data_IF_815425326966
#
_entry.id   IF_815425326966
#
_cell.length_a   1.000
_cell.length_b   1.000
_cell.length_c   1.000
_cell.angle_alpha   90.00
_cell.angle_beta   90.00
_cell.angle_gamma   90.00
#
_symmetry.space_group_name_H-M   'P 1'
#
loop_
_entity.id
_entity.type
_entity.pdbx_description
1 polymer ?
#
# COMPACT_ATOMS: atom_id res chain seq x y z
N UNK A 1 -27.98 -13.32 0.78
CA UNK A 1 -28.03 -13.82 -0.49
C UNK A 1 -26.58 -14.53 -0.66
N UNK A 2 -26.60 -15.99 -1.11
CA UNK A 2 -25.41 -16.90 -1.39
C UNK A 2 -24.51 -16.09 -2.54
N UNK A 3 -25.18 -15.03 -3.69
CA UNK A 3 -24.28 -14.60 -4.64
C UNK A 3 -24.22 -13.52 -4.44
N UNK A 4 -23.79 -12.45 -3.17
CA UNK A 4 -22.85 -11.51 -2.96
C UNK A 4 -21.72 -12.10 -1.91
N UNK A 5 -21.92 -12.71 -1.41
CA UNK A 5 -21.10 -13.67 -0.42
C UNK A 5 -20.00 -14.33 -1.59
N UNK A 6 -20.19 -14.87 -2.47
CA UNK A 6 -19.21 -15.58 -3.44
C UNK A 6 -18.27 -14.49 -3.86
N UNK A 7 -18.63 -13.32 -4.62
CA UNK A 7 -18.75 -12.07 -4.88
C UNK A 7 -17.83 -11.84 -4.24
N UNK A 8 -17.57 -11.41 -2.94
CA UNK A 8 -16.85 -10.97 -2.02
C UNK A 8 -15.86 -11.92 -1.67
N UNK A 9 -16.21 -13.24 -1.35
CA UNK A 9 -14.59 -14.24 -1.47
C UNK A 9 -13.98 -14.16 -2.51
N UNK A 10 -13.95 -13.64 -3.79
CA UNK A 10 -13.36 -13.64 -5.03
C UNK A 10 -12.89 -12.42 -5.07
N UNK A 11 -12.79 -11.67 -5.01
CA UNK A 11 -12.48 -10.29 -4.75
C UNK A 11 -10.87 -10.30 -4.61
N UNK A 12 -10.26 -11.00 -3.05
CA UNK A 12 -9.26 -10.77 -2.77
C UNK A 12 -8.74 -12.45 -2.91
N UNK A 13 -8.44 -13.35 -3.49
CA UNK A 13 -8.07 -14.27 -3.57
C UNK A 13 -6.45 -14.73 -2.93
N UNK A 14 -5.24 -13.83 -3.59
CA UNK A 14 -4.40 -13.29 -2.98
C UNK A 14 -3.96 -12.70 -2.02
N UNK A 15 -4.54 -12.18 -1.41
CA UNK A 15 -4.47 -11.87 -0.01
C UNK A 15 -5.54 -12.71 1.05
N UNK A 16 -6.48 -13.21 0.51
CA UNK A 16 -6.92 -14.03 1.62
C UNK A 16 -6.11 -15.55 1.81
N UNK A 17 -5.55 -15.66 1.02
CA UNK A 17 -4.26 -17.16 0.76
C UNK A 17 -3.51 -16.63 1.38
N UNK A 18 -2.37 -15.45 1.32
CA UNK A 18 -1.52 -14.78 2.26
C UNK A 18 -1.60 -14.88 3.66
N UNK A 19 -3.01 -14.27 4.49
CA UNK A 19 -3.76 -13.85 5.47
C UNK A 19 -3.77 -15.06 6.23
N UNK A 20 -3.90 -16.11 5.33
CA UNK A 20 -4.38 -17.84 6.51
C UNK A 20 -2.69 -18.18 6.31
N UNK A 21 -1.50 -17.78 5.81
CA UNK A 21 -0.33 -18.05 6.05
C UNK A 21 0.56 -17.03 6.77
N UNK A 22 -0.19 -16.06 7.36
CA UNK A 22 0.42 -14.95 7.88
C UNK A 22 -0.08 -14.48 9.57
N UNK A 23 0.46 -13.56 10.22
CA UNK A 23 -0.43 -12.89 11.42
C UNK A 23 -0.90 -11.63 10.66
N UNK A 24 -2.22 -12.27 10.51
CA UNK A 24 -3.17 -10.61 10.01
C UNK A 24 -4.24 -10.18 11.27
N UNK A 25 -4.09 -9.00 11.43
CA UNK A 25 -4.56 -7.73 12.46
C UNK A 25 -6.04 -7.23 11.90
N UNK A 26 -6.76 -8.23 12.42
CA UNK A 26 -8.28 -7.24 11.72
C UNK A 26 -8.76 -6.20 12.47
N UNK A 27 -8.28 -5.91 13.41
CA UNK A 27 -8.80 -4.54 14.34
C UNK A 27 -7.35 -3.66 14.62
N UNK A 28 -6.81 -3.32 12.99
CA UNK A 28 -5.91 -2.54 12.86
C UNK A 28 -6.42 -0.60 11.92
N UNK A 29 -6.09 0.40 12.99
CA UNK A 29 -6.54 1.17 12.98
C UNK A 29 -5.53 2.44 12.55
N UNK A 30 -5.23 3.23 11.27
CA UNK A 30 -4.60 4.20 11.62
C UNK A 30 -4.86 5.60 12.12
N UNK A 31 -4.25 5.83 13.00
CA UNK A 31 -4.63 6.96 13.77
C UNK A 31 -5.25 8.77 12.94
N UNK A 32 -4.82 8.66 11.51
CA UNK A 32 -5.64 9.62 10.80
C UNK A 32 -5.77 9.40 9.50
N UNK A 33 -6.99 9.74 8.89
CA UNK A 33 -7.38 9.05 7.46
C UNK A 33 -6.51 9.97 6.55
N UNK A 34 -5.70 9.68 5.26
CA UNK A 34 -4.89 10.53 4.42
C UNK A 34 -3.44 9.84 4.13
N UNK A 35 -3.21 9.68 3.15
CA UNK A 35 -2.05 9.37 2.94
C UNK A 35 -1.08 9.56 3.14
N UNK A 36 -0.70 10.79 3.03
CA UNK A 36 0.45 11.71 3.57
C UNK A 36 0.32 11.94 5.14
N UNK A 37 -0.59 11.93 5.91
CA UNK A 37 -0.54 11.43 6.98
C UNK A 37 -0.46 9.98 7.91
N UNK A 38 -0.84 9.10 7.02
CA UNK A 38 -0.32 7.93 7.25
C UNK A 38 1.06 7.65 7.05
N UNK A 39 1.88 8.36 5.70
CA UNK A 39 3.08 7.75 5.87
C UNK A 39 3.69 8.66 7.00
N UNK A 40 3.43 9.81 7.72
CA UNK A 40 3.97 10.59 8.50
C UNK A 40 4.05 9.27 9.59
N UNK A 41 2.92 9.04 9.76
CA UNK A 41 2.80 8.39 11.15
C UNK A 41 3.95 6.82 11.35
N UNK A 42 3.66 6.04 9.57
CA UNK A 42 4.70 5.01 9.99
C UNK A 42 5.80 5.24 9.85
N UNK A 43 6.06 6.49 9.65
CA UNK A 43 8.41 6.78 9.58
C UNK A 43 8.30 7.63 10.91
N UNK A 44 7.25 8.15 11.72
CA UNK A 44 7.76 8.72 12.61
C UNK A 44 7.12 8.06 14.21
N UNK A 45 6.24 7.45 14.16
CA UNK A 45 5.28 6.72 14.95
C UNK A 45 4.42 7.85 15.67
N UNK A 46 4.18 8.75 15.29
CA UNK A 46 3.39 9.71 15.80
C UNK A 46 2.11 10.59 15.17
N UNK A 47 1.41 10.31 15.65
CA UNK A 47 -0.13 10.79 14.78
C UNK A 47 0.08 12.32 14.13
N UNK A 48 -0.43 12.50 12.69
CA UNK A 48 -0.56 13.61 12.06
C UNK A 48 -1.65 14.61 12.53
N UNK A 49 -2.04 15.06 13.51
CA UNK A 49 -3.47 15.78 13.79
C UNK A 49 -3.77 17.01 13.27
N UNK A 50 -2.86 17.49 12.15
CA UNK A 50 -2.71 18.64 11.99
C UNK A 50 -4.46 18.92 11.27
N UNK A 51 -4.98 20.11 11.01
CA UNK A 51 -6.61 19.96 10.76
C UNK A 51 -6.37 20.49 9.06
N UNK A 52 -5.46 21.42 8.80
CA UNK A 52 -5.77 21.90 7.57
C UNK A 52 -4.41 21.54 6.52
N UNK A 53 -3.21 20.81 6.84
CA UNK A 53 -2.30 20.95 6.30
C UNK A 53 -1.73 18.89 6.78
N UNK A 54 -1.33 19.02 5.76
CA UNK A 54 -0.60 17.39 6.92
C UNK A 54 1.37 18.00 6.87
N UNK A 55 1.59 17.02 8.37
CA UNK A 55 2.43 17.89 8.57
C UNK A 55 3.79 17.72 8.03
N UNK A 56 4.16 16.85 7.00
CA UNK A 56 4.71 16.52 5.96
C UNK A 56 5.11 17.87 5.31
N UNK A 57 3.80 18.85 5.12
CA UNK A 57 4.62 20.17 4.25
C UNK A 57 5.12 21.22 5.41
N UNK A 58 5.21 20.93 6.30
CA UNK A 58 6.05 22.21 7.37
C UNK A 58 7.42 21.88 7.41
N UNK A 59 7.96 22.41 6.72
CA UNK A 59 9.43 22.04 6.59
C UNK A 59 10.44 22.35 7.87
N UNK A 60 9.98 22.93 8.70
CA UNK A 60 10.28 23.11 10.39
C UNK A 60 10.36 21.80 10.93
N UNK A 61 9.17 20.89 10.91
CA UNK A 61 8.84 19.87 11.45
C UNK A 61 8.92 18.38 10.84
N UNK A 62 9.68 19.07 9.68
CA UNK A 62 9.83 17.36 8.82
C UNK A 62 10.92 16.65 9.17
N UNK A 63 12.10 16.90 9.90
CA UNK A 63 13.32 15.87 10.60
C UNK A 63 12.58 15.89 12.04
N UNK A 64 11.97 14.78 11.80
CA UNK A 64 11.99 13.69 13.00
C UNK A 64 12.44 12.52 13.43
N UNK A 65 12.35 11.46 14.40
CA UNK A 65 13.03 10.46 14.67
C UNK A 65 12.60 9.48 14.25
N UNK A 66 12.79 8.39 13.35
CA UNK A 66 12.26 7.21 13.20
C UNK A 66 13.17 6.25 13.52
N UNK A 67 12.40 5.11 14.25
CA UNK A 67 13.03 3.82 14.14
C UNK A 67 13.12 2.86 12.99
N UNK A 68 13.23 3.24 11.92
CA UNK A 68 13.86 2.58 11.03
C UNK A 68 15.32 2.89 10.76
N UNK A 69 16.19 3.91 11.36
CA UNK A 69 17.37 4.41 11.70
C UNK A 69 18.09 3.11 12.53
N UNK A 70 17.37 2.66 13.26
CA UNK A 70 17.81 1.13 13.98
C UNK A 70 18.36 0.17 12.92
N UNK A 71 17.27 -0.21 11.66
CA UNK A 71 18.23 -0.53 10.63
C UNK A 71 19.43 0.23 10.21
N UNK A 72 20.44 0.45 11.12
CA UNK A 72 21.67 1.09 10.58
C UNK A 72 22.72 0.45 9.73
N UNK A 73 22.52 -0.92 9.45
CA UNK A 73 23.59 -1.97 8.59
C UNK A 73 22.34 -2.30 7.15
N UNK A 74 21.33 -1.83 7.01
CA UNK A 74 20.52 -2.19 6.23
C UNK A 74 20.60 -0.93 4.96
N UNK A 75 20.32 -1.46 4.13
CA UNK A 75 20.22 -0.94 2.54
C UNK A 75 18.42 -0.45 2.42
N UNK A 76 18.58 1.14 2.88
CA UNK A 76 17.13 1.46 2.79
C UNK A 76 17.10 2.57 1.74
N UNK A 77 15.47 1.83 1.60
CA UNK A 77 14.58 2.42 0.46
C UNK A 77 13.45 2.72 0.16
N UNK A 78 13.02 3.71 -0.21
CA UNK A 78 11.54 3.95 -0.20
C UNK A 78 11.22 4.72 -1.64
N UNK A 79 10.26 3.66 -2.29
CA UNK A 79 10.05 3.36 -3.61
C UNK A 79 8.39 3.82 -3.54
N UNK A 80 8.54 4.99 -4.78
CA UNK A 80 7.01 5.28 -4.75
C UNK A 80 6.95 5.38 -6.10
N UNK A 81 5.90 5.01 -6.40
CA UNK A 81 5.20 4.93 -8.56
C UNK A 81 5.23 5.96 -9.06
N UNK A 82 4.21 7.32 -8.11
CA UNK A 82 4.49 8.60 -8.41
C UNK A 82 5.95 9.85 -8.05
N UNK A 83 4.95 11.06 -7.85
CA UNK A 83 5.86 11.98 -7.19
C UNK A 83 6.29 12.33 -6.00
N UNK A 84 7.44 12.10 -5.36
CA UNK A 84 7.53 12.37 -4.05
C UNK A 84 7.17 13.45 -3.72
N UNK A 85 7.39 14.79 -4.77
CA UNK A 85 7.08 15.92 -4.17
C UNK A 85 5.81 16.35 -3.55
N UNK A 86 4.78 15.20 -4.28
CA UNK A 86 3.50 15.42 -3.64
C UNK A 86 3.32 15.30 -2.26
N UNK A 87 2.51 16.52 -1.29
CA UNK A 87 2.63 16.55 0.00
C UNK A 87 3.89 16.45 0.84
N UNK A 88 5.03 17.07 -0.03
CA UNK A 88 6.24 16.75 0.28
C UNK A 88 6.86 15.61 1.37
N UNK A 89 6.30 14.29 0.83
CA UNK A 89 7.05 13.03 1.08
C UNK A 89 8.23 13.15 1.30
N UNK A 90 9.05 13.46 0.15
CA UNK A 90 10.52 13.45 -0.35
C UNK A 90 11.24 14.49 0.96
N UNK A 91 10.63 15.35 0.90
CA UNK A 91 11.10 15.92 2.18
C UNK A 91 11.06 14.94 3.85
N UNK A 92 10.11 14.66 3.81
CA UNK A 92 10.16 13.89 5.28
C UNK A 92 10.96 12.35 5.02
N UNK A 93 11.17 11.63 4.04
CA UNK A 93 11.64 10.29 4.30
C UNK A 93 12.84 10.98 4.45
N UNK A 94 13.15 11.79 3.67
CA UNK A 94 15.04 12.64 3.82
C UNK A 94 15.58 12.82 4.75
N UNK A 95 14.71 13.71 5.32
CA UNK A 95 15.18 14.19 6.37
C UNK A 95 15.08 13.26 8.06
N UNK A 96 14.55 12.27 8.26
CA UNK A 96 14.03 11.71 9.07
C UNK A 96 14.60 10.55 8.97
N UNK A 97 15.02 9.77 7.74
CA UNK A 97 16.06 8.46 7.34
C UNK A 97 16.80 8.12 7.50
N UNK A 98 18.10 7.86 8.22
CA UNK A 98 19.55 8.24 7.72
C UNK A 98 19.57 7.47 6.39
N UNK A 99 20.71 7.79 5.50
CA UNK A 99 21.00 6.93 4.19
C UNK A 99 20.39 6.35 3.45
N UNK A 100 18.77 6.89 3.56
CA UNK A 100 17.53 6.40 2.69
C UNK A 100 18.12 6.69 1.03
N UNK A 101 17.64 5.76 -0.02
CA UNK A 101 17.61 5.48 -1.32
C UNK A 101 16.14 6.37 -1.67
N UNK A 102 15.63 7.44 -2.39
CA UNK A 102 14.27 7.52 -2.42
C UNK A 102 14.00 7.48 -4.22
N UNK A 103 13.33 6.47 -4.51
CA UNK A 103 12.87 6.37 -5.90
C UNK A 103 11.73 6.91 -6.42
N UNK A 104 10.99 7.79 -7.10
CA UNK A 104 9.97 8.02 -7.41
C UNK A 104 9.56 8.01 -9.04
N UNK A 105 9.43 8.67 -9.57
CA UNK A 105 8.58 8.65 -10.91
C UNK A 105 9.72 9.16 -11.76
N UNK A 106 10.82 10.38 -11.36
CA UNK A 106 11.68 10.55 -12.07
C UNK A 106 13.17 9.45 -12.23
N UNK A 107 12.92 8.72 -11.37
CA UNK A 107 14.08 7.26 -11.56
C UNK A 107 13.53 5.96 -12.51
N UNK A 108 11.87 6.17 -12.71
CA UNK A 108 11.11 5.00 -13.17
C UNK A 108 11.74 5.02 -14.98
N UNK A 109 11.72 4.00 -15.65
CA UNK A 109 11.49 3.35 -17.35
C UNK A 109 10.91 3.24 -17.62
N UNK A 110 9.48 2.44 -16.83
CA UNK A 110 8.31 2.22 -17.01
C UNK A 110 7.22 3.71 -17.28
N UNK A 111 6.26 3.08 -17.95
CA UNK A 111 5.13 4.41 -18.66
C UNK A 111 4.58 4.87 -17.54
N UNK A 112 4.38 6.12 -17.33
CA UNK A 112 3.21 6.79 -16.53
C UNK A 112 1.94 5.78 -16.93
N UNK A 113 0.52 5.71 -16.06
CA UNK A 113 -0.30 5.03 -16.15
C UNK A 113 -1.29 6.17 -16.09
N UNK A 114 -1.21 7.12 -15.23
CA UNK A 114 -1.77 8.22 -14.58
C UNK A 114 -1.27 9.64 -13.90
N UNK A 115 -1.98 10.14 -13.58
CA UNK A 115 -1.61 11.02 -12.60
C UNK A 115 -0.94 10.45 -11.46
N UNK A 116 -0.93 9.58 -11.21
CA UNK A 116 -0.25 9.38 -9.81
C UNK A 116 1.17 8.15 -10.31
N UNK A 117 1.71 7.77 -11.37
CA UNK A 117 2.80 7.38 -11.79
C UNK A 117 2.49 6.29 -12.55
N UNK A 118 3.39 5.12 -12.34
CA UNK A 118 3.42 4.00 -13.02
C UNK A 118 2.39 3.09 -12.54
N UNK A 119 2.46 2.27 -12.67
CA UNK A 119 1.50 0.94 -12.05
C UNK A 119 2.10 0.59 -10.89
N UNK A 120 1.21 -0.16 -10.32
CA UNK A 120 1.91 -0.62 -8.93
C UNK A 120 2.85 -2.13 -9.54
N UNK A 121 2.19 -2.44 -10.60
CA UNK A 121 3.08 -3.97 -11.04
C UNK A 121 4.26 -3.55 -11.39
N UNK A 122 4.33 -2.27 -12.34
CA UNK A 122 5.72 -1.74 -12.35
C UNK A 122 6.79 -1.15 -11.41
N UNK A 123 6.21 -0.67 -10.35
CA UNK A 123 7.05 -0.14 -8.91
C UNK A 123 7.43 -1.55 -8.10
N UNK A 124 6.32 -2.98 -8.41
CA UNK A 124 7.00 -4.20 -7.88
C UNK A 124 8.07 -4.64 -8.42
N UNK A 125 8.15 -4.49 -10.04
CA UNK A 125 9.57 -4.92 -11.05
C UNK A 125 10.39 -3.97 -11.15
N UNK A 126 10.07 -3.02 -10.68
CA UNK A 126 11.04 -1.94 -10.64
C UNK A 126 12.02 -2.29 -9.54
N UNK A 127 11.23 -1.67 -8.26
CA UNK A 127 11.83 -2.69 -6.62
C UNK A 127 12.61 -4.04 -7.35
N UNK A 128 11.80 -4.74 -7.94
CA UNK A 128 12.96 -6.02 -8.05
C UNK A 128 13.98 -5.86 -8.06
N UNK A 129 14.36 -5.07 -9.73
CA UNK A 129 15.45 -5.12 -10.27
C UNK A 129 16.32 -4.25 -9.04
N UNK A 130 15.91 -3.15 -8.30
CA UNK A 130 16.98 -2.65 -7.34
C UNK A 130 17.30 -3.91 -6.16
N UNK A 131 16.30 -4.81 -5.63
CA UNK A 131 16.29 -5.12 -4.18
C UNK A 131 17.78 -6.52 -5.34
N UNK A 132 17.33 -6.65 -6.30
CA UNK A 132 18.30 -7.83 -7.05
C UNK A 132 19.94 -7.12 -6.84
N UNK A 133 20.16 -5.92 -7.18
CA UNK A 133 21.45 -5.00 -7.06
C UNK A 133 21.86 -5.64 -5.67
N UNK A 134 21.34 -5.43 -4.95
CA UNK A 134 22.09 -5.35 -3.56
C UNK A 134 22.46 -6.79 -2.83
N UNK A 135 24.09 -6.81 -2.62
CA UNK A 135 24.70 -7.99 -2.60
C UNK A 135 23.87 -9.04 -1.40
N UNK A 136 24.36 -10.14 -1.68
CA UNK A 136 22.82 -11.28 -1.03
C UNK A 136 23.09 -11.50 0.58
N UNK A 137 24.55 -10.69 1.13
CA UNK A 137 24.94 -11.08 2.57
C UNK A 137 24.67 -9.93 2.85
N UNK A 138 24.17 -8.80 2.86
CA UNK A 138 23.71 -7.57 2.80
C UNK A 138 21.98 -7.58 3.13
N UNK A 139 21.51 -6.80 4.01
CA UNK A 139 19.86 -6.77 4.39
C UNK A 139 19.65 -5.60 3.62
N UNK A 140 17.95 -5.42 3.60
CA UNK A 140 17.25 -4.61 3.45
C UNK A 140 16.41 -4.25 4.08
N UNK A 141 15.85 -2.90 3.82
CA UNK A 141 14.60 -2.14 4.52
C UNK A 141 14.01 -1.73 3.22
N UNK A 142 12.78 -2.18 2.64
CA UNK A 142 12.42 -1.46 1.36
C UNK A 142 10.91 -0.76 1.79
N UNK A 143 10.85 0.20 1.71
CA UNK A 143 8.79 0.91 2.00
C UNK A 143 8.80 1.08 0.74
N UNK A 144 7.47 0.53 0.02
CA UNK A 144 7.07 0.78 -1.20
C UNK A 144 5.52 1.33 -1.28
N UNK A 145 5.07 2.22 -1.71
CA UNK A 145 3.90 2.99 -1.59
C UNK A 145 3.16 2.68 -2.92
N UNK A 146 2.41 2.11 -2.29
CA UNK A 146 1.71 1.95 -4.35
C UNK A 146 0.26 2.94 -4.32
N UNK A 147 -0.14 3.11 -5.47
CA UNK A 147 -1.36 4.20 -5.62
C UNK A 147 -2.35 3.84 -6.66
N UNK A 148 -2.43 2.11 -7.35
CA UNK A 148 -3.17 1.68 -8.34
C UNK A 148 -4.76 1.86 -7.64
N UNK A 149 -5.11 1.58 -6.55
CA UNK A 149 -6.06 2.03 -5.55
C UNK A 149 -6.76 3.11 -5.61
N UNK A 150 -5.94 4.25 -6.11
CA UNK A 150 -6.34 5.89 -6.09
C UNK A 150 -7.60 5.71 -7.33
N UNK A 151 -8.59 6.94 -7.48
CA UNK A 151 -9.57 7.36 -8.01
C UNK A 151 -7.90 7.96 -9.56
N UNK A 152 -8.51 7.65 -10.75
CA UNK A 152 -9.44 7.21 -11.44
C UNK A 152 -9.41 5.85 -11.48
N UNK A 153 -8.63 4.96 -10.88
CA UNK A 153 -8.81 3.91 -10.96
C UNK A 153 -8.77 2.76 -12.05
N UNK A 154 -7.25 3.19 -12.48
CA UNK A 154 -6.97 2.91 -13.88
C UNK A 154 -6.65 1.25 -13.99
N UNK A 155 -7.07 1.26 -15.01
CA UNK A 155 -6.24 -0.36 -15.40
C UNK A 155 -5.71 -0.74 -16.67
N UNK A 156 -3.78 -0.63 -16.02
CA UNK A 156 -2.80 -0.78 -17.39
C UNK A 156 -3.33 -1.43 -18.17
N UNK A 157 -2.70 -1.54 -19.62
CA UNK A 157 -2.63 -2.11 -20.63
C UNK A 157 -1.95 -2.77 -20.85
N UNK A 158 -0.56 -3.26 -19.98
CA UNK A 158 0.56 -4.15 -19.71
C UNK A 158 0.20 -4.58 -18.33
N UNK A 159 -0.63 -5.86 -17.66
CA UNK A 159 -0.93 -6.16 -16.07
C UNK A 159 -0.76 -7.65 -16.37
N UNK A 160 0.14 -8.32 -17.06
CA UNK A 160 0.60 -9.79 -16.80
C UNK A 160 -0.84 -10.55 -17.14
N UNK A 161 -1.90 -9.82 -17.66
CA UNK A 161 -2.91 -10.81 -18.25
C UNK A 161 -4.13 -10.56 -17.12
N UNK A 162 -4.10 -9.92 -16.34
CA UNK A 162 -5.19 -9.47 -15.17
C UNK A 162 -6.51 -9.07 -16.39
N UNK A 163 -7.81 -9.67 -15.54
CA UNK A 163 -8.90 -9.58 -16.32
C UNK A 163 -9.68 -8.98 -15.62
N UNK A 164 -10.39 -7.75 -16.00
CA UNK A 164 -10.74 -6.95 -14.77
C UNK A 164 -12.88 -7.74 -15.34
N UNK A 165 -12.94 -7.98 -14.65
CA UNK A 165 -14.89 -8.42 -14.51
C UNK A 165 -15.84 -7.54 -14.53
N UNK A 166 -16.87 -7.49 -15.47
CA UNK A 166 -18.37 -6.53 -15.55
C UNK A 166 -19.07 -7.08 -14.59
N UNK A 167 -19.03 -6.71 -14.31
CA UNK A 167 -21.02 -7.06 -13.31
C UNK A 167 -21.92 -5.83 -12.92
N UNK A 168 -22.91 -6.00 -12.53
CA UNK A 168 -23.74 -5.21 -12.39
C UNK A 168 -23.28 -4.77 -11.23
N UNK A 169 -23.63 -3.14 -11.29
CA UNK A 169 -23.51 -1.88 -10.36
C UNK A 169 -24.25 -2.51 -8.78
N UNK A 170 -25.35 -3.21 -8.72
CA UNK A 170 -26.34 -3.66 -7.40
C UNK A 170 -24.61 -4.66 -6.94
N UNK A 171 -24.35 -5.48 -7.56
CA UNK A 171 -23.47 -6.84 -7.39
C UNK A 171 -21.77 -6.29 -7.02
N UNK A 172 -21.58 -5.22 -7.36
CA UNK A 172 -20.61 -4.36 -6.77
C UNK A 172 -20.75 -3.73 -5.33
N UNK A 173 -21.94 -2.94 -5.61
CA UNK A 173 -22.02 -2.18 -3.90
C UNK A 173 -22.18 -3.60 -2.99
N UNK A 174 -22.87 -4.61 -3.23
CA UNK A 174 -23.01 -5.75 -2.36
C UNK A 174 -21.91 -6.43 -2.37
N UNK A 175 -20.79 -6.09 -2.57
CA UNK A 175 -19.26 -6.29 -2.04
C UNK A 175 -18.75 -5.26 -1.86
N UNK A 176 -19.21 -4.11 -1.25
CA UNK A 176 -18.34 -2.96 -0.60
C UNK A 176 -17.90 -2.27 -1.45
N UNK A 177 -17.66 -1.87 -3.01
CA UNK A 177 -17.54 -1.26 -3.67
C UNK A 177 -18.41 -0.32 -4.31
N UNK A 178 -17.94 0.82 -4.43
CA UNK A 178 -18.73 2.29 -4.89
C UNK A 178 -19.10 2.14 -6.44
N UNK A 179 -18.07 1.59 -7.37
CA UNK A 179 -18.20 1.23 -8.66
C UNK A 179 -17.27 0.17 -9.21
N UNK A 180 -18.02 0.04 -10.34
CA UNK A 180 -16.96 -1.24 -11.31
C UNK A 180 -15.62 -1.13 -11.40
N UNK A 181 -15.25 0.08 -11.46
CA UNK A 181 -13.68 0.71 -11.23
C UNK A 181 -12.70 0.41 -9.75
N UNK A 182 -13.83 0.70 -8.99
CA UNK A 182 -13.55 0.91 -7.71
C UNK A 182 -12.90 -1.16 -7.32
N UNK A 183 -14.22 -1.70 -7.54
CA UNK A 183 -14.21 -3.46 -7.55
C UNK A 183 -13.50 -3.83 -8.47
N UNK A 184 -12.90 -3.31 -9.43
CA UNK A 184 -11.88 -4.10 -10.25
C UNK A 184 -10.46 -3.65 -9.76
N UNK A 185 -9.99 -1.98 -9.15
CA UNK A 185 -8.96 -1.77 -9.39
C UNK A 185 -8.41 -2.42 -7.48
N UNK A 186 -9.60 -3.01 -6.79
CA UNK A 186 -8.83 -3.67 -5.34
C UNK A 186 -8.33 -5.51 -6.14
N UNK A 187 -9.20 -5.79 -6.84
CA UNK A 187 -9.09 -6.80 -7.52
C UNK A 187 -7.41 -7.48 -8.29
N UNK A 188 -6.98 -5.95 -8.89
CA UNK A 188 -6.05 -5.37 -9.87
C UNK A 188 -4.94 -5.10 -8.81
N UNK A 189 -4.93 -4.92 -8.08
CA UNK A 189 -4.27 -4.31 -6.15
C UNK A 189 -3.66 -6.24 -5.69
N UNK A 190 -5.02 -6.76 -5.65
CA UNK A 190 -5.12 -7.97 -5.17
C UNK A 190 -4.01 -9.26 -6.20
N UNK A 191 -4.71 -9.40 -7.22
CA UNK A 191 -3.66 -9.64 -8.27
C UNK A 191 -1.92 -9.50 -7.69
N UNK A 192 -1.66 -8.49 -8.51
CA UNK A 192 -0.34 -7.61 -7.65
C UNK A 192 0.25 -7.92 -6.67
N UNK A 193 -0.28 -8.14 -5.65
CA UNK A 193 0.08 -8.57 -4.82
C UNK A 193 0.82 -9.99 -5.07
N UNK A 194 -0.40 -10.65 -5.21
CA UNK A 194 0.68 -12.03 -5.94
C UNK A 194 1.69 -12.30 -6.73
N UNK A 195 1.66 -11.04 -7.94
CA UNK A 195 2.55 -11.19 -8.55
C UNK A 195 3.79 -10.40 -7.73
N UNK A 196 3.77 -9.52 -6.60
CA UNK A 196 4.68 -9.49 -5.70
C UNK A 196 5.50 -10.72 -5.19
N UNK A 197 4.72 -11.37 -4.53
CA UNK A 197 5.51 -12.89 -4.01
C UNK A 197 6.13 -13.83 -4.80
N UNK A 198 5.74 -13.85 -6.33
CA UNK A 198 6.15 -14.39 -7.20
C UNK A 198 7.66 -13.66 -7.45
N UNK A 199 7.55 -12.88 -7.67
CA UNK A 199 8.42 -11.71 -8.24
C UNK A 199 9.66 -12.05 -6.81
N UNK A 200 9.46 -12.03 -5.40
CA UNK A 200 10.56 -11.94 -4.68
C UNK A 200 10.83 -13.66 -4.83
N UNK A 201 10.39 -14.66 -5.02
CA UNK A 201 10.64 -15.96 -4.74
C UNK A 201 11.76 -16.17 -6.10
N UNK A 202 11.23 -15.75 -7.28
CA UNK A 202 12.35 -15.30 -8.57
C UNK A 202 13.38 -15.08 -8.16
N UNK A 203 13.26 -13.84 -7.31
CA UNK A 203 14.47 -12.74 -7.11
C UNK A 203 15.16 -13.48 -6.00
N UNK A 204 14.79 -14.57 -5.62
CA UNK A 204 15.65 -15.31 -4.36
C UNK A 204 15.84 -14.79 -2.96
N UNK A 205 14.49 -13.88 -2.38
CA UNK A 205 15.13 -12.79 -1.16
C UNK A 205 14.18 -13.15 -0.47
N UNK A 206 12.89 -13.81 -1.06
CA UNK A 206 11.26 -14.25 -0.57
C UNK A 206 11.68 -15.05 1.03
N UNK A 207 12.09 -15.97 0.95
CA UNK A 207 12.11 -16.78 2.50
C UNK A 207 13.34 -16.13 3.33
N UNK A 208 14.14 -14.81 3.25
CA UNK A 208 14.78 -14.21 3.86
C UNK A 208 14.15 -12.60 4.21
N UNK A 209 12.99 -12.64 4.04
CA UNK A 209 12.36 -11.21 3.84
C UNK A 209 10.39 -11.54 5.13
N UNK A 210 11.12 -10.33 5.83
CA UNK A 210 9.41 -10.01 6.10
C UNK A 210 8.82 -9.35 5.72
N UNK A 211 7.58 -9.62 4.92
CA UNK A 211 6.64 -9.00 4.40
C UNK A 211 5.30 -8.16 5.18
N UNK A 212 5.23 -6.49 5.20
CA UNK A 212 4.03 -6.02 6.15
C UNK A 212 3.42 -5.40 5.37
N UNK A 213 2.59 -5.77 4.61
CA UNK A 213 1.29 -5.04 4.39
C UNK A 213 0.64 -4.28 5.14
N UNK A 214 0.20 -2.88 4.96
CA UNK A 214 -1.18 -2.42 5.72
C UNK A 214 -1.48 -0.95 4.86
N UNK A 215 -2.87 -0.85 4.93
CA UNK A 215 -3.32 0.32 4.21
C UNK A 215 -3.38 1.36 4.65
N UNK A 216 -2.74 2.25 3.82
CA UNK A 216 -3.28 4.00 4.50
C UNK A 216 -3.97 4.55 5.05
N UNK A 217 -5.12 4.14 4.55
CA UNK A 217 -6.91 4.56 4.91
C UNK A 217 -7.85 3.63 4.25
N UNK A 218 -8.95 3.77 4.69
CA UNK A 218 -10.28 2.98 4.00
C UNK A 218 -10.89 4.14 3.21
N UNK A 219 -11.18 3.64 2.41
CA UNK A 219 -12.24 4.74 1.32
C UNK A 219 -13.58 4.84 2.07
N UNK A 220 -14.32 5.91 2.34
CA UNK A 220 -15.30 6.22 3.05
C UNK A 220 -16.91 4.97 2.76
N UNK A 221 -17.23 3.42 3.02
CA UNK A 221 -17.54 2.52 2.96
C UNK A 221 -18.63 2.60 3.65
N UNK A 222 -20.04 2.59 3.28
CA UNK A 222 -21.32 3.38 4.68
C UNK A 222 -21.18 2.21 5.89
N UNK A 223 -20.70 0.55 5.81
CA UNK A 223 -20.86 -0.12 6.34
C UNK A 223 -19.72 -1.44 6.25
N UNK A 224 -18.76 -1.39 7.28
CA UNK A 224 -18.00 -2.53 7.63
C UNK A 224 -18.63 -3.71 8.53
N UNK A 225 -18.69 -5.10 7.41
CA UNK A 225 -19.02 -5.95 8.28
C UNK A 225 -18.42 -6.83 9.51
N UNK A 226 -19.12 -6.76 10.48
CA UNK A 226 -18.11 -7.04 11.35
C UNK A 226 -17.53 -5.75 12.52
N UNK A 227 -17.53 -4.90 12.42
CA UNK A 227 -17.49 -3.81 12.85
C UNK A 227 -18.44 -3.16 14.03
N UNK A 228 -17.54 -3.27 15.22
CA UNK A 228 -18.80 -3.12 16.52
C UNK A 228 -19.75 -1.52 16.17
N UNK A 229 -20.52 -1.83 16.53
CA UNK A 229 -21.49 -0.40 16.91
C UNK A 229 -21.05 0.94 17.23
N UNK A 230 -20.67 0.99 18.27
CA UNK A 230 -19.67 1.98 18.92
C UNK A 230 -18.47 2.84 17.68
N UNK A 231 -17.88 1.62 17.12
CA UNK A 231 -16.67 2.37 16.74
C UNK A 231 -17.16 2.65 14.87
N UNK A 232 -18.54 2.41 14.60
CA UNK A 232 -19.18 3.13 13.43
C UNK A 232 -19.77 4.27 14.01
N UNK A 233 -20.21 4.49 15.63
CA UNK A 233 -21.15 5.86 15.97
C UNK A 233 -19.44 6.88 16.10
N UNK A 234 -18.39 6.45 16.24
CA UNK A 234 -17.10 7.49 16.04
C UNK A 234 -16.62 7.57 14.63
N UNK A 235 -17.66 6.92 13.72
CA UNK A 235 -16.82 7.07 12.28
C UNK A 235 -15.29 6.41 12.14
N UNK A 236 -15.02 5.32 12.28
CA UNK A 236 -13.84 5.02 12.68
C UNK A 236 -13.86 3.64 11.27
N UNK A 237 -14.65 3.67 10.58
CA UNK A 237 -14.49 3.03 9.24
C UNK A 237 -13.73 3.21 7.90
N UNK A 238 -12.98 4.75 7.87
CA UNK A 238 -12.30 5.38 7.33
C UNK A 238 -10.77 5.01 7.77
N UNK A 239 -10.48 4.35 9.01
CA UNK A 239 -9.62 4.55 9.93
C UNK A 239 -9.14 2.73 10.17
N UNK A 240 -9.91 1.66 9.39
CA UNK A 240 -10.03 0.38 9.68
C UNK A 240 -9.24 -0.37 8.46
N UNK A 241 -8.07 -0.71 8.72
CA UNK A 241 -6.95 -0.95 7.72
C UNK A 241 -6.75 -2.37 8.04
N UNK A 242 -6.44 -3.69 6.59
CA UNK A 242 -5.53 -4.43 7.21
C UNK A 242 -4.03 -4.11 7.51
N UNK A 243 -3.48 -4.88 8.36
CA UNK A 243 -2.34 -5.09 8.58
C UNK A 243 -2.01 -6.66 8.53
N UNK A 244 -1.10 -6.79 8.18
CA UNK A 244 -0.33 -8.55 7.90
C UNK A 244 0.35 -8.30 7.59
N UNK A 245 1.44 -9.56 8.40
CA UNK A 245 2.54 -9.70 8.60
C UNK A 245 3.47 -11.13 7.94
N UNK A 246 3.67 -11.29 6.88
CA UNK A 246 4.30 -12.58 6.67
C UNK A 246 5.51 -12.91 6.77
N UNK A 247 5.80 -13.40 7.31
CA UNK A 247 7.52 -14.43 7.42
C UNK A 247 7.23 -15.73 7.02
N UNK A 248 7.58 -16.16 5.71
CA UNK A 248 7.76 -17.47 5.47
C UNK A 248 8.98 -18.32 6.10
#
# INVERSE_FOLDING_TARGET
SSAASDVYKRQTPNLDRLARQSWFFKHFYVPVTGTAKTVWASITGVPDVTRQETATRQPLITRQHSLINAFSDYHKLYLIGGNAGWANINGLIRQSIDNVRLYDESHWQSPQVDVWGISDLDLFKESDRLLRAIPRDQPFFAYLQTSGNHRPFTIPKDNDGFQAQDLPLETVQAAGSRSLAQYNAVRLLDFNIGRLMEIAKAGGYYDNTIFVFFGDHNTRISQIPHMAPAFEQLGLESNNVPLLIHAP
#
